data_IF_947478317727
#
_entry.id   IF_947478317727
#
_cell.length_a   1.000
_cell.length_b   1.000
_cell.length_c   1.000
_cell.angle_alpha   90.00
_cell.angle_beta   90.00
_cell.angle_gamma   90.00
#
_symmetry.space_group_name_H-M   'P 1'
#
loop_
_entity.id
_entity.type
_entity.pdbx_description
1 polymer ?
#
# COMPACT_ATOMS: atom_id res chain seq x y z
N UNK A 1 6.20 -19.01 -15.50
CA UNK A 1 6.19 -19.95 -14.71
C UNK A 1 6.78 -19.73 -14.16
N UNK A 2 7.34 -19.94 -12.35
CA UNK A 2 8.59 -19.83 -11.87
C UNK A 2 9.34 -21.33 -11.70
N UNK A 3 8.94 -22.05 -11.73
CA UNK A 3 9.82 -23.43 -12.42
C UNK A 3 11.17 -22.89 -13.23
N UNK A 4 11.18 -22.61 -14.21
CA UNK A 4 12.07 -22.23 -15.03
C UNK A 4 13.00 -20.64 -14.00
N UNK A 5 12.58 -20.46 -13.42
CA UNK A 5 13.68 -19.55 -12.77
C UNK A 5 14.68 -19.95 -11.30
N UNK A 6 14.41 -21.43 -11.46
CA UNK A 6 14.99 -22.33 -10.43
C UNK A 6 16.35 -22.93 -10.67
N UNK A 7 17.42 -21.71 -10.40
CA UNK A 7 18.77 -21.91 -11.50
C UNK A 7 19.72 -21.45 -10.05
N UNK A 8 21.07 -21.73 -10.60
CA UNK A 8 21.88 -21.10 -9.24
C UNK A 8 21.53 -19.70 -9.63
N UNK A 9 21.71 -18.60 -9.02
CA UNK A 9 21.79 -17.16 -9.37
C UNK A 9 23.10 -17.02 -9.86
N UNK A 10 24.75 -17.86 -9.37
CA UNK A 10 25.51 -17.18 -10.12
C UNK A 10 25.54 -17.43 -11.32
N UNK A 11 25.47 -19.10 -11.58
CA UNK A 11 26.07 -19.36 -13.18
C UNK A 11 24.64 -19.67 -13.82
N UNK A 12 23.72 -19.15 -13.44
CA UNK A 12 22.13 -19.88 -13.91
C UNK A 12 22.43 -21.47 -14.42
N UNK A 13 23.44 -22.44 -13.79
CA UNK A 13 23.00 -23.57 -14.18
C UNK A 13 22.04 -24.31 -13.23
N UNK A 14 20.78 -25.12 -14.01
CA UNK A 14 19.82 -24.91 -13.79
C UNK A 14 19.88 -26.59 -12.87
N UNK A 15 20.86 -27.58 -13.88
CA UNK A 15 20.75 -28.61 -13.67
C UNK A 15 21.61 -29.29 -12.42
N UNK A 16 22.56 -28.33 -12.37
CA UNK A 16 23.36 -28.41 -10.66
C UNK A 16 22.60 -28.36 -9.73
N UNK A 17 22.11 -27.28 -9.68
CA UNK A 17 21.07 -26.26 -8.56
C UNK A 17 19.82 -27.13 -7.99
N UNK A 18 18.87 -27.69 -9.04
CA UNK A 18 18.45 -29.14 -9.01
C UNK A 18 18.49 -30.35 -8.25
N UNK A 19 19.38 -30.38 -8.42
CA UNK A 19 20.55 -32.03 -7.90
C UNK A 19 20.65 -31.27 -6.62
N UNK A 20 21.59 -30.41 -6.20
CA UNK A 20 21.69 -30.09 -4.77
C UNK A 20 20.57 -29.85 -3.81
N UNK A 21 19.29 -29.18 -4.32
CA UNK A 21 18.21 -29.05 -3.63
C UNK A 21 17.47 -30.45 -3.27
N UNK A 22 17.91 -31.44 -4.42
CA UNK A 22 17.07 -32.71 -4.15
C UNK A 22 18.03 -33.27 -2.97
N UNK A 23 19.06 -32.99 -3.49
CA UNK A 23 20.37 -33.75 -2.41
C UNK A 23 19.72 -33.74 -0.63
N UNK A 24 19.37 -32.15 -0.96
CA UNK A 24 19.36 -31.56 0.55
C UNK A 24 17.82 -31.46 1.23
N UNK A 25 17.26 -32.74 0.03
CA UNK A 25 15.46 -33.13 0.36
C UNK A 25 14.73 -32.26 0.16
N UNK A 26 14.89 -31.02 -0.89
CA UNK A 26 13.79 -30.27 -1.30
C UNK A 26 13.43 -30.82 -2.76
N UNK A 27 12.44 -31.19 -2.98
CA UNK A 27 11.66 -31.39 -4.55
C UNK A 27 11.31 -29.99 -4.79
N UNK A 28 11.27 -29.72 -6.04
CA UNK A 28 10.69 -28.73 -6.61
C UNK A 28 9.36 -29.57 -7.41
N UNK A 29 8.90 -29.55 -7.96
CA UNK A 29 7.82 -29.88 -8.89
C UNK A 29 7.85 -29.28 -9.84
N UNK A 30 7.71 -29.77 -10.74
CA UNK A 30 7.32 -29.22 -12.78
C UNK A 30 6.13 -28.95 -12.91
N UNK A 31 5.69 -27.54 -11.68
CA UNK A 31 4.40 -27.48 -12.20
C UNK A 31 4.08 -25.90 -11.37
N UNK A 32 3.61 -25.07 -11.81
CA UNK A 32 3.50 -23.50 -11.47
C UNK A 32 2.68 -24.00 -9.84
N UNK A 33 2.68 -23.05 -9.16
CA UNK A 33 1.97 -23.23 -8.09
C UNK A 33 0.73 -23.43 -7.78
N UNK A 34 -0.13 -24.34 -7.21
CA UNK A 34 -1.56 -25.20 -7.37
C UNK A 34 -2.67 -23.88 -7.24
N UNK A 35 -1.97 -22.71 -6.61
CA UNK A 35 -3.06 -21.75 -6.62
C UNK A 35 -2.92 -20.17 -7.63
N UNK A 36 -2.22 -20.57 -8.13
CA UNK A 36 -2.21 -19.86 -9.90
C UNK A 36 -3.35 -20.42 -10.92
N UNK A 37 -3.28 -21.73 -10.55
CA UNK A 37 -3.83 -22.31 -11.70
C UNK A 37 -5.51 -22.45 -11.90
N UNK A 38 -6.13 -21.16 -11.04
CA UNK A 38 -7.68 -20.86 -11.30
C UNK A 38 -7.48 -19.31 -11.15
N UNK A 39 -6.66 -18.72 -11.59
CA UNK A 39 -6.55 -17.26 -11.44
C UNK A 39 -7.41 -16.50 -10.01
N UNK A 40 -7.15 -17.60 -9.02
CA UNK A 40 -7.52 -17.28 -8.02
C UNK A 40 -6.94 -15.91 -7.04
N UNK A 41 -5.71 -15.09 -7.84
CA UNK A 41 -5.14 -14.53 -7.15
C UNK A 41 -4.78 -13.31 -8.26
N UNK A 42 -5.77 -13.20 -9.44
CA UNK A 42 -5.68 -12.40 -10.51
C UNK A 42 -5.34 -11.14 -10.01
N UNK A 43 -6.78 -10.92 -8.94
CA UNK A 43 -6.50 -9.40 -8.10
C UNK A 43 -5.84 -8.79 -7.31
N UNK A 44 -4.80 -10.01 -6.88
CA UNK A 44 -3.68 -9.34 -6.25
C UNK A 44 -2.83 -8.33 -7.32
N UNK A 45 -2.61 -8.55 -8.58
CA UNK A 45 -1.90 -8.02 -9.59
C UNK A 45 -2.57 -6.70 -9.72
N UNK A 46 -4.07 -6.34 -9.61
CA UNK A 46 -4.65 -5.47 -9.91
C UNK A 46 -3.78 -4.79 -8.47
N UNK A 47 -2.91 -3.35 -9.29
CA UNK A 47 -3.13 -2.04 -8.06
C UNK A 47 -4.23 -1.24 -7.88
N UNK A 48 -4.63 -0.87 -6.66
CA UNK A 48 -5.64 0.08 -6.08
C UNK A 48 -5.62 0.95 -7.36
N UNK A 49 -6.76 1.34 -7.87
CA UNK A 49 -6.51 2.48 -8.99
C UNK A 49 -7.87 3.85 -9.32
N UNK A 50 -8.34 3.78 -8.17
CA UNK A 50 -9.52 4.63 -7.44
C UNK A 50 -9.25 5.83 -6.56
N UNK A 51 -10.16 6.57 -6.04
CA UNK A 51 -10.17 7.44 -5.13
C UNK A 51 -10.94 7.62 -4.60
N UNK A 52 -10.60 7.39 -2.65
CA UNK A 52 -11.23 6.83 -1.75
C UNK A 52 -11.75 8.01 -0.84
N UNK A 53 -11.44 9.06 -1.29
CA UNK A 53 -12.45 10.33 -0.23
C UNK A 53 -13.07 10.53 0.20
N UNK A 54 -13.65 10.71 0.90
CA UNK A 54 -15.17 10.96 1.10
C UNK A 54 -15.64 11.57 0.21
N UNK A 55 -15.64 12.83 -0.78
CA UNK A 55 -16.14 13.26 -1.15
C UNK A 55 -15.12 13.51 -2.70
N UNK A 56 -15.66 12.99 -3.78
CA UNK A 56 -14.04 12.99 -4.70
C UNK A 56 -14.03 14.78 -5.63
N UNK A 57 -13.50 15.33 -6.09
CA UNK A 57 -13.64 16.36 -6.62
C UNK A 57 -13.17 16.62 -7.87
N UNK A 58 -12.81 15.35 -8.50
CA UNK A 58 -12.12 14.90 -10.05
C UNK A 58 -13.58 14.84 -11.01
N UNK A 59 -13.96 15.86 -12.02
CA UNK A 59 -15.00 16.03 -13.09
C UNK A 59 -15.26 14.59 -13.62
N UNK A 60 -14.11 13.66 -13.92
CA UNK A 60 -14.40 12.76 -15.05
C UNK A 60 -14.49 11.37 -13.95
N UNK A 61 -14.20 11.48 -12.23
CA UNK A 61 -15.12 10.81 -11.57
C UNK A 61 -13.63 9.99 -10.51
N UNK A 62 -14.22 8.99 -9.81
CA UNK A 62 -13.26 8.79 -8.82
C UNK A 62 -12.58 7.12 -9.47
N UNK A 63 -12.45 6.77 -10.81
CA UNK A 63 -12.03 5.49 -11.77
C UNK A 63 -10.83 5.78 -12.07
N UNK A 64 -11.02 7.35 -12.36
CA UNK A 64 -9.71 7.96 -13.53
C UNK A 64 -8.71 8.88 -12.43
N UNK A 65 -7.46 9.37 -13.27
CA UNK A 65 -6.81 10.06 -12.96
C UNK A 65 -5.68 10.27 -13.43
N UNK A 66 -5.19 11.80 -13.35
CA UNK A 66 -3.93 12.54 -14.16
C UNK A 66 -2.45 11.56 -14.01
N UNK A 67 -1.77 11.30 -14.96
CA UNK A 67 -0.43 10.65 -14.35
C UNK A 67 0.33 11.97 -13.87
N UNK A 68 0.05 13.28 -13.62
CA UNK A 68 1.09 13.96 -12.42
C UNK A 68 0.03 15.49 -12.79
N UNK A 69 0.31 15.72 -11.15
CA UNK A 69 -0.44 17.15 -11.17
C UNK A 69 -1.87 17.12 -10.03
N UNK A 70 -2.55 18.21 -10.08
CA UNK A 70 -3.91 17.89 -8.78
C UNK A 70 -4.71 16.49 -9.07
N UNK A 71 -5.13 15.91 -9.69
CA UNK A 71 -6.02 14.98 -10.03
C UNK A 71 -4.65 13.55 -10.31
N UNK A 72 -3.44 13.96 -9.69
CA UNK A 72 -2.65 12.43 -9.24
C UNK A 72 -3.46 11.96 -8.45
N UNK A 73 -3.39 10.62 -8.61
CA UNK A 73 -3.95 9.34 -7.28
C UNK A 73 -2.84 8.47 -7.06
N UNK A 74 -2.63 9.28 -5.68
CA UNK A 74 -1.80 8.91 -4.41
C UNK A 74 -2.08 7.58 -3.83
N UNK A 75 -1.74 6.53 -3.52
CA UNK A 75 -1.66 5.63 -2.52
C UNK A 75 -1.53 5.51 -1.49
N UNK A 76 -2.12 4.95 -0.50
CA UNK A 76 -1.62 4.90 0.99
C UNK A 76 -0.21 4.28 1.21
N UNK A 77 0.96 4.93 1.35
CA UNK A 77 2.25 4.45 1.71
C UNK A 77 2.33 2.92 2.30
N UNK A 78 1.66 3.27 3.18
CA UNK A 78 1.97 1.70 4.24
C UNK A 78 0.74 0.78 3.57
N UNK A 79 -0.29 0.58 3.30
CA UNK A 79 -1.09 -0.32 2.80
C UNK A 79 -1.63 -0.29 1.18
N UNK A 80 -1.02 0.98 0.55
CA UNK A 80 -1.44 0.53 -0.91
C UNK A 80 -2.88 -0.09 -1.37
N UNK A 81 -3.68 -0.03 -0.39
CA UNK A 81 -5.39 -0.48 -0.58
C UNK A 81 -5.96 0.71 -0.64
N UNK A 82 -5.76 1.89 -0.45
CA UNK A 82 -6.89 3.03 -0.10
C UNK A 82 -5.50 3.85 -1.59
N UNK A 83 -6.79 5.08 -1.73
CA UNK A 83 -5.83 5.95 -2.80
C UNK A 83 -6.57 7.52 -2.76
N UNK A 84 -6.22 8.73 -2.86
CA UNK A 84 -6.48 9.70 -2.86
C UNK A 84 -6.18 10.67 -3.94
N UNK A 85 -7.06 11.21 -4.61
CA UNK A 85 -6.46 12.05 -5.49
C UNK A 85 -5.97 13.50 -4.61
N UNK A 86 -5.07 14.10 -5.15
CA UNK A 86 -3.81 14.79 -4.44
C UNK A 86 -4.97 16.22 -4.16
N UNK A 87 -5.93 16.40 -4.59
CA UNK A 87 -6.61 17.70 -4.20
C UNK A 87 -8.31 17.28 -3.88
N UNK A 88 -8.46 16.20 -3.70
CA UNK A 88 -9.06 15.96 -2.79
C UNK A 88 -8.64 15.83 -1.51
N UNK A 89 -7.69 15.17 -1.64
CA UNK A 89 -6.94 15.50 0.51
C UNK A 89 -6.09 16.56 0.88
N UNK A 90 -6.40 17.34 -0.32
CA UNK A 90 -5.83 18.73 -0.16
C UNK A 90 -3.95 18.72 0.04
N UNK A 91 -3.93 18.18 -0.16
CA UNK A 91 -1.73 17.94 -0.82
C UNK A 91 -1.49 18.63 -1.74
N UNK A 92 -0.32 19.09 -1.03
CA UNK A 92 1.30 20.27 -1.50
C UNK A 92 1.47 19.53 -2.89
N UNK A 93 1.56 20.30 -3.92
CA UNK A 93 1.84 19.67 -5.11
C UNK A 93 3.67 18.93 -4.86
N UNK A 94 4.03 19.50 -3.76
CA UNK A 94 5.85 18.63 -3.80
C UNK A 94 5.22 17.18 -2.34
N UNK A 95 4.22 17.02 -2.14
CA UNK A 95 3.93 15.79 -1.46
C UNK A 95 4.21 14.75 -2.23
N UNK A 96 5.05 13.94 -2.15
CA UNK A 96 4.94 12.65 -2.91
C UNK A 96 4.53 10.94 -2.21
N UNK A 97 4.18 11.32 -0.37
CA UNK A 97 3.66 10.83 0.64
C UNK A 97 2.35 10.65 0.95
N UNK A 98 0.94 9.76 0.94
CA UNK A 98 -0.31 10.18 2.10
C UNK A 98 -0.42 8.63 2.37
N UNK A 99 -0.83 9.01 3.49
CA UNK A 99 -1.05 7.36 4.10
C UNK A 99 -2.67 7.72 4.86
N UNK A 100 -3.65 6.63 4.07
CA UNK A 100 -5.09 7.12 4.98
C UNK A 100 -5.23 6.72 6.40
N UNK A 101 -6.55 7.54 6.79
CA UNK A 101 -7.01 7.43 8.04
C UNK A 101 -6.48 6.13 8.84
N UNK A 102 -6.97 5.37 8.46
CA UNK A 102 -6.47 3.78 8.98
C UNK A 102 -4.55 4.10 9.92
N UNK A 103 -4.05 3.87 8.65
CA UNK A 103 -3.10 4.16 8.82
C UNK A 103 -2.14 5.08 9.29
N UNK A 104 -2.48 6.55 9.47
CA UNK A 104 -1.89 7.61 9.71
C UNK A 104 -2.15 7.53 11.40
N UNK A 105 -3.44 6.66 12.02
CA UNK A 105 -3.63 6.63 13.31
C UNK A 105 -2.75 6.05 13.81
N UNK A 106 -2.39 4.66 13.16
CA UNK A 106 -1.15 3.96 13.86
C UNK A 106 -0.14 4.33 14.16
N UNK A 107 0.33 5.38 14.45
CA UNK A 107 1.56 6.07 15.10
C UNK A 107 2.60 5.24 14.53
N UNK A 108 3.21 5.18 13.34
CA UNK A 108 4.45 4.81 12.61
C UNK A 108 4.87 5.78 12.14
N UNK A 109 4.62 6.96 12.29
CA UNK A 109 5.27 8.52 12.68
C UNK A 109 6.47 8.29 13.94
N UNK A 110 7.54 8.15 13.25
CA UNK A 110 9.02 8.82 14.72
C UNK A 110 8.47 9.82 15.26
N UNK A 111 7.79 10.44 16.05
CA UNK A 111 7.57 11.75 16.52
C UNK A 111 8.72 12.63 16.24
N UNK A 112 9.09 13.42 15.72
CA UNK A 112 9.58 14.70 15.66
C UNK A 112 9.03 15.73 17.25
N UNK A 113 9.50 15.00 18.05
CA UNK A 113 9.31 16.44 19.29
C UNK A 113 10.15 17.71 18.64
N UNK A 114 9.06 18.29 18.13
CA UNK A 114 9.44 20.44 18.57
C UNK A 114 9.62 20.24 19.62
N UNK A 115 10.17 20.74 20.63
CA UNK A 115 10.59 21.73 21.40
C UNK A 115 9.46 22.79 21.63
N UNK A 116 8.61 23.34 22.41
CA UNK A 116 8.08 25.16 22.37
C UNK A 116 6.64 24.49 21.45
N UNK A 117 5.43 23.96 22.85
CA UNK A 117 4.21 25.21 22.34
C UNK A 117 3.59 24.89 23.48
N UNK A 118 3.24 25.77 24.43
CA UNK A 118 2.52 25.88 25.83
C UNK A 118 1.55 25.21 25.94
N UNK A 119 1.43 24.18 26.63
CA UNK A 119 0.39 23.71 27.19
C UNK A 119 -1.04 24.08 27.53
N UNK A 120 -2.55 23.98 26.83
CA UNK A 120 -3.77 24.80 26.81
C UNK A 120 -4.28 23.61 28.01
N UNK A 121 -4.45 23.50 28.91
CA UNK A 121 -4.94 22.20 30.01
C UNK A 121 -6.35 21.97 29.25
N UNK A 122 -7.19 20.83 29.51
CA UNK A 122 -8.85 20.79 29.42
C UNK A 122 -9.19 21.65 30.17
N UNK A 123 -10.19 22.62 29.32
CA UNK A 123 -11.60 23.03 29.68
C UNK A 123 -12.41 22.56 30.29
N UNK A 124 -13.20 23.15 31.80
CA UNK A 124 -13.76 22.29 31.89
C UNK A 124 -15.19 22.60 31.14
N UNK A 125 -16.21 21.27 30.93
CA UNK A 125 -17.51 21.08 30.55
C UNK A 125 -18.06 20.65 31.81
N UNK A 126 -19.31 21.81 32.58
CA UNK A 126 -19.87 21.90 33.15
C UNK A 126 -21.58 21.67 31.86
N UNK A 127 -22.07 20.32 33.13
CA UNK A 127 -23.16 20.68 32.36
C UNK A 127 -24.59 20.80 32.22
N UNK A 128 -25.17 20.43 31.00
CA UNK A 128 -26.49 21.36 31.32
C UNK A 128 -27.51 19.73 30.99
N UNK A 129 -28.81 19.47 32.27
CA UNK A 129 -29.78 18.78 32.62
C UNK A 129 -30.66 19.50 31.79
N UNK A 130 -31.79 18.56 31.25
CA UNK A 130 -32.76 19.14 30.65
C UNK A 130 -34.00 17.69 30.15
N UNK A 131 -35.15 17.02 30.38
CA UNK A 131 -35.47 16.40 29.99
C UNK A 131 -35.34 14.93 30.44
#
# INVERSE_FOLDING_TARGET
SGYFRFCCPHCQNEYKFLMEMLMMGIRIPRRGPSWEEDGAYEQLYERHSHCDASECLFPEGREDAEEEGPWELLLCSSCAAEGTHRRCSGLRHSTTHWECDTCAGLGTGMRAKHPDAPELGPGARQGLAAG
#
